data_IF_289163512368
#
_entry.id   IF_289163512368
#
_cell.length_a   1.000
_cell.length_b   1.000
_cell.length_c   1.000
_cell.angle_alpha   90.00
_cell.angle_beta   90.00
_cell.angle_gamma   90.00
#
_symmetry.space_group_name_H-M   'P 1'
#
loop_
_entity.id
_entity.type
_entity.pdbx_description
1 polymer ?
#
# COMPACT_ATOMS: atom_id res chain seq x y z
N UNK A 1 -29.15 18.02 -18.98
CA UNK A 1 -27.94 18.46 -19.05
C UNK A 1 -27.06 17.50 -18.61
N UNK A 2 -25.87 17.20 -18.44
CA UNK A 2 -25.21 16.31 -17.94
C UNK A 2 -24.01 16.92 -17.10
N UNK A 3 -23.58 16.63 -15.77
CA UNK A 3 -22.73 17.26 -14.98
C UNK A 3 -21.69 16.77 -15.25
N UNK A 4 -20.33 17.82 -15.79
CA UNK A 4 -18.94 16.70 -15.92
C UNK A 4 -18.85 15.80 -14.34
N UNK A 5 -17.85 14.91 -14.73
CA UNK A 5 -17.71 13.90 -13.81
C UNK A 5 -16.16 14.63 -13.04
N UNK A 6 -16.29 14.01 -11.46
CA UNK A 6 -15.03 14.63 -11.10
C UNK A 6 -14.67 13.55 -10.92
N UNK A 7 -14.42 12.52 -11.07
CA UNK A 7 -13.27 11.57 -11.13
C UNK A 7 -13.27 11.42 -12.67
N UNK A 8 -12.10 10.69 -13.05
CA UNK A 8 -13.20 9.73 -14.32
C UNK A 8 -13.02 8.25 -13.43
N UNK A 9 -11.91 7.52 -12.68
CA UNK A 9 -12.23 6.32 -12.24
C UNK A 9 -12.18 7.01 -10.86
N UNK A 10 -13.22 5.49 -10.21
CA UNK A 10 -13.00 5.51 -8.95
C UNK A 10 -12.92 4.17 -8.33
N UNK A 11 -11.61 3.83 -7.52
CA UNK A 11 -11.76 2.53 -7.14
C UNK A 11 -11.89 2.15 -5.75
N UNK A 12 -12.34 1.29 -5.18
CA UNK A 12 -12.41 0.57 -4.23
C UNK A 12 -11.68 -0.63 -4.08
N UNK A 13 -10.60 -0.62 -2.95
CA UNK A 13 -10.20 -2.24 -2.55
C UNK A 13 -9.04 -1.88 -0.98
N UNK A 14 -8.63 -2.81 -1.24
CA UNK A 14 -7.24 -2.98 0.07
C UNK A 14 -6.52 -2.00 -0.09
N UNK A 15 -6.23 -1.15 0.91
CA UNK A 15 -5.04 -0.18 1.26
C UNK A 15 -3.31 -1.14 1.88
N UNK A 16 -3.11 -1.21 0.46
CA UNK A 16 -1.70 -2.05 0.93
C UNK A 16 -0.66 -1.40 0.99
N UNK A 17 0.79 -1.99 1.78
CA UNK A 17 1.87 -1.12 1.56
C UNK A 17 2.54 -2.39 1.56
N UNK A 18 3.93 -2.16 0.55
CA UNK A 18 4.79 -3.19 0.37
C UNK A 18 5.85 -2.63 0.94
N UNK A 19 6.66 -3.35 1.86
CA UNK A 19 7.93 -2.92 2.50
C UNK A 19 8.75 -4.05 2.28
N UNK A 20 10.16 -3.59 1.76
CA UNK A 20 11.17 -3.98 0.70
C UNK A 20 12.25 -4.01 1.60
N UNK A 21 12.74 -4.89 2.30
CA UNK A 21 14.24 -4.39 2.48
C UNK A 21 15.25 -5.99 2.17
N UNK A 22 16.24 -6.28 2.40
CA UNK A 22 17.77 -6.88 1.98
C UNK A 22 18.13 -7.85 3.68
N UNK A 23 17.47 -9.16 3.29
CA UNK A 23 18.04 -9.85 4.59
C UNK A 23 18.51 -11.23 3.71
N UNK A 24 19.73 -11.49 4.76
CA UNK A 24 20.57 -13.06 4.21
C UNK A 24 19.38 -14.39 4.84
N UNK A 25 20.21 -15.41 4.44
CA UNK A 25 19.05 -16.75 4.68
C UNK A 25 18.92 -17.29 5.99
N UNK A 26 20.11 -16.49 7.48
CA UNK A 26 20.12 -17.00 8.34
C UNK A 26 18.80 -15.92 8.80
N UNK A 27 18.58 -14.83 8.40
CA UNK A 27 17.29 -14.10 8.60
C UNK A 27 15.95 -15.22 8.54
N UNK A 28 15.79 -15.27 7.18
CA UNK A 28 14.77 -16.21 6.56
C UNK A 28 14.46 -17.65 7.13
N UNK A 29 15.46 -18.19 7.35
CA UNK A 29 15.52 -19.27 8.48
C UNK A 29 14.93 -18.92 9.29
N UNK A 30 15.89 -18.08 10.71
CA UNK A 30 15.39 -17.79 11.90
C UNK A 30 14.51 -17.45 12.07
N UNK A 31 13.65 -17.11 10.91
CA UNK A 31 12.18 -16.92 11.35
C UNK A 31 11.22 -17.97 10.87
N UNK A 32 11.44 -18.73 10.34
CA UNK A 32 10.94 -19.96 10.37
C UNK A 32 10.08 -19.53 8.43
N UNK A 33 10.73 -18.73 8.09
CA UNK A 33 10.09 -18.37 6.47
C UNK A 33 10.53 -19.17 5.46
N UNK A 34 9.72 -19.65 5.09
CA UNK A 34 10.35 -20.50 3.29
C UNK A 34 10.62 -19.46 2.23
N UNK A 35 11.63 -19.26 1.92
CA UNK A 35 12.39 -18.74 0.59
C UNK A 35 11.65 -18.70 -0.31
N UNK A 36 11.42 -17.61 -1.01
CA UNK A 36 10.41 -17.95 -2.40
C UNK A 36 9.13 -18.14 -2.61
N UNK A 37 8.56 -18.23 -0.97
CA UNK A 37 7.15 -18.80 -0.55
C UNK A 37 6.36 -17.18 0.11
N UNK A 38 4.85 -17.24 -0.08
CA UNK A 38 4.00 -16.81 0.27
C UNK A 38 3.35 -17.09 1.10
N UNK A 39 3.13 -16.52 2.52
CA UNK A 39 2.81 -16.87 3.85
C UNK A 39 2.00 -14.97 4.08
N UNK A 40 0.72 -15.38 4.69
CA UNK A 40 -0.31 -14.26 5.47
C UNK A 40 -0.04 -14.34 6.88
N UNK A 41 0.59 -13.21 7.24
CA UNK A 41 0.73 -13.04 8.87
C UNK A 41 -0.54 -11.78 9.08
N UNK A 42 -1.05 -12.48 10.57
CA UNK A 42 -1.26 -11.17 11.20
C UNK A 42 -0.59 -9.70 11.73
N UNK A 43 -1.28 -8.69 11.93
CA UNK A 43 -0.84 -7.71 12.60
C UNK A 43 0.38 -8.11 13.57
N UNK A 44 0.29 -9.37 14.25
CA UNK A 44 1.63 -9.05 15.60
C UNK A 44 2.59 -9.04 15.00
N UNK A 45 2.56 -10.90 14.08
CA UNK A 45 3.81 -10.99 13.33
C UNK A 45 4.37 -10.06 12.19
N UNK A 46 3.39 -9.60 12.02
CA UNK A 46 4.05 -7.73 10.86
C UNK A 46 4.36 -6.90 11.56
N UNK A 47 4.08 -6.49 12.87
CA UNK A 47 4.91 -6.07 13.40
C UNK A 47 6.06 -5.86 13.83
N UNK A 48 6.30 -7.42 14.77
CA UNK A 48 7.71 -8.34 14.85
C UNK A 48 8.28 -7.91 13.78
N UNK A 49 8.36 -8.82 12.73
CA UNK A 49 8.72 -8.95 11.28
C UNK A 49 9.27 -7.56 10.98
N UNK A 50 8.77 -6.33 10.84
CA UNK A 50 9.01 -5.10 10.65
C UNK A 50 9.95 -4.69 11.55
N UNK A 51 9.63 -4.60 13.09
CA UNK A 51 10.72 -4.56 13.65
C UNK A 51 12.63 -5.09 13.63
N UNK A 52 12.22 -6.29 12.99
CA UNK A 52 13.59 -7.54 13.08
C UNK A 52 14.51 -6.90 11.28
N UNK A 53 13.05 -6.40 10.62
CA UNK A 53 14.02 -6.24 9.64
C UNK A 53 14.82 -4.73 9.35
N UNK A 54 16.00 -4.57 8.70
CA UNK A 54 16.70 -3.85 8.34
C UNK A 54 15.97 -2.51 8.16
N UNK A 55 17.02 -1.41 7.48
CA UNK A 55 16.22 -0.42 6.82
C UNK A 55 15.28 -0.93 5.37
N UNK A 56 14.13 -0.59 5.54
CA UNK A 56 13.27 -0.77 3.93
C UNK A 56 12.77 0.10 3.28
N UNK A 57 12.43 -0.48 1.86
CA UNK A 57 11.40 0.58 1.22
C UNK A 57 10.07 0.33 1.54
N UNK A 58 9.36 1.19 1.60
CA UNK A 58 7.85 1.47 1.90
C UNK A 58 7.17 2.12 0.51
N UNK A 59 6.74 1.31 -0.01
CA UNK A 59 5.56 2.29 -1.04
C UNK A 59 4.50 1.50 -0.75
N UNK A 60 3.21 2.40 -1.45
CA UNK A 60 2.05 1.77 -1.51
C UNK A 60 1.68 1.11 -2.74
N UNK A 61 1.03 -0.44 -2.61
CA UNK A 61 0.57 -1.04 -3.59
C UNK A 61 -0.37 -1.61 -3.68
N UNK A 62 -1.11 -2.81 -4.10
CA UNK A 62 -2.20 -3.77 -4.29
C UNK A 62 -2.93 -3.43 -5.51
N UNK A 63 -3.82 -4.32 -6.36
CA UNK A 63 -3.83 -4.28 -7.63
C UNK A 63 -4.66 -2.59 -7.65
N UNK A 64 -5.60 -2.80 -6.79
CA UNK A 64 -6.69 -0.90 -7.41
C UNK A 64 -5.93 -0.05 -7.20
N UNK A 65 -4.75 0.12 -6.19
CA UNK A 65 -4.25 1.42 -6.11
C UNK A 65 -3.43 1.76 -7.19
N UNK A 66 -2.68 0.37 -7.48
CA UNK A 66 -1.65 0.30 -8.93
C UNK A 66 -2.51 0.72 -10.00
N UNK A 67 -3.43 0.21 -10.33
CA UNK A 67 -4.41 0.76 -11.65
C UNK A 67 -4.64 2.22 -11.67
N UNK A 68 -4.91 2.54 -10.31
CA UNK A 68 -4.97 4.14 -9.87
C UNK A 68 -3.88 5.04 -10.86
N UNK A 69 -2.79 4.60 -9.82
CA UNK A 69 -1.34 5.29 -10.09
C UNK A 69 -0.66 5.25 -11.29
N UNK A 70 -1.32 4.57 -12.01
CA UNK A 70 -0.98 4.21 -13.20
C UNK A 70 -1.82 5.13 -14.42
N UNK A 71 -3.23 4.85 -14.40
CA UNK A 71 -4.19 5.73 -14.78
C UNK A 71 -3.93 7.47 -14.32
N UNK A 72 -3.80 7.75 -13.35
CA UNK A 72 -3.07 9.04 -12.68
C UNK A 72 -1.79 9.41 -13.37
N UNK A 73 -0.99 8.55 -13.97
CA UNK A 73 0.15 8.72 -14.42
C UNK A 73 -0.74 9.36 -16.14
N UNK A 74 -1.15 8.81 -16.80
CA UNK A 74 -1.79 9.44 -17.92
C UNK A 74 -2.29 10.43 -18.16
N UNK A 75 -2.56 11.43 -16.64
CA UNK A 75 -3.74 12.52 -16.79
C UNK A 75 -4.81 12.14 -16.22
N UNK A 76 -5.46 10.51 -16.27
CA UNK A 76 -6.72 10.68 -15.51
C UNK A 76 -6.98 11.44 -13.98
N UNK A 77 -8.31 11.33 -13.95
CA UNK A 77 -8.61 12.17 -12.76
C UNK A 77 -9.49 11.06 -11.48
N UNK A 78 -8.40 10.63 -10.68
CA UNK A 78 -8.94 9.22 -10.35
C UNK A 78 -9.14 9.59 -8.42
N UNK A 79 -9.39 8.50 -8.08
CA UNK A 79 -10.13 8.79 -6.65
C UNK A 79 -9.67 7.39 -5.99
N UNK A 80 -9.68 7.16 -4.96
CA UNK A 80 -9.28 5.49 -4.27
C UNK A 80 -10.04 6.00 -2.82
N UNK A 81 -10.82 4.70 -2.33
CA UNK A 81 -11.92 4.09 -1.52
C UNK A 81 -11.40 3.22 -1.09
N UNK A 82 -10.47 3.34 0.50
CA UNK A 82 -10.18 2.16 0.98
C UNK A 82 -9.35 2.76 2.74
N UNK A 83 -9.35 1.66 3.67
CA UNK A 83 -9.54 1.77 4.95
C UNK A 83 -7.54 1.57 5.55
N UNK A 84 -7.40 2.91 5.87
CA UNK A 84 -5.82 2.54 6.90
C UNK A 84 -5.65 2.92 7.59
N UNK A 85 -4.73 2.23 8.63
CA UNK A 85 -4.96 3.08 10.13
C UNK A 85 -4.25 4.17 10.10
N UNK A 86 -4.56 4.48 11.55
CA UNK A 86 -3.43 5.77 12.09
C UNK A 86 -2.00 5.04 12.29
N UNK A 87 -1.42 4.67 11.52
CA UNK A 87 0.35 4.19 11.73
C UNK A 87 0.93 4.48 10.59
N UNK A 88 2.51 4.00 10.58
CA UNK A 88 3.11 4.71 9.65
C UNK A 88 3.00 3.86 7.96
N UNK A 89 2.44 2.99 7.92
CA UNK A 89 2.38 2.15 7.21
C UNK A 89 0.93 3.19 6.57
N UNK A 90 -0.19 3.66 6.80
CA UNK A 90 -1.12 4.18 6.98
C UNK A 90 -0.80 5.44 6.27
N UNK A 91 0.20 6.29 6.65
CA UNK A 91 0.36 7.43 6.37
C UNK A 91 1.66 7.00 4.94
N UNK A 92 2.09 6.63 4.63
CA UNK A 92 3.00 5.87 3.66
C UNK A 92 1.89 5.77 2.44
N UNK A 93 1.13 4.63 2.56
CA UNK A 93 0.02 4.76 1.49
C UNK A 93 -1.02 6.09 1.40
N UNK A 94 -1.01 6.91 2.23
CA UNK A 94 -1.82 8.61 2.10
C UNK A 94 -1.50 8.96 1.14
N UNK A 95 -0.04 9.19 1.43
CA UNK A 95 1.41 10.21 1.21
C UNK A 95 1.15 9.63 -0.29
N UNK A 96 1.90 8.17 -0.69
CA UNK A 96 1.56 8.12 -2.25
C UNK A 96 0.80 8.38 -2.72
N UNK A 97 -0.31 8.26 -2.66
CA UNK A 97 -1.89 8.31 -3.24
C UNK A 97 -1.67 9.54 -3.99
N UNK A 98 -1.49 10.48 -2.61
CA UNK A 98 -1.53 11.88 -2.85
C UNK A 98 -1.09 12.73 -3.62
N UNK A 99 0.66 12.16 -3.47
CA UNK A 99 1.65 12.74 -4.57
C UNK A 99 1.07 12.22 -5.60
N UNK A 100 0.91 11.20 -6.29
CA UNK A 100 0.31 10.79 -7.86
C UNK A 100 -0.56 11.49 -8.25
N UNK A 101 -1.62 12.43 -7.66
CA UNK A 101 -2.63 12.76 -7.46
C UNK A 101 -4.06 12.26 -7.87
N UNK A 102 -4.09 10.86 -7.16
CA UNK A 102 -5.27 9.94 -6.81
C UNK A 102 -5.70 11.22 -5.56
N UNK A 103 -7.40 10.77 -5.50
CA UNK A 103 -7.93 11.55 -4.40
C UNK A 103 -8.32 10.24 -3.54
N UNK A 104 -8.16 10.76 -2.38
CA UNK A 104 -7.70 9.56 -0.89
C UNK A 104 -8.17 10.43 0.27
N UNK A 105 -9.78 10.27 0.28
CA UNK A 105 -10.11 11.05 1.78
C UNK A 105 -10.84 10.08 2.46
N UNK A 106 -10.65 9.04 2.55
CA UNK A 106 -11.33 8.27 3.25
C UNK A 106 -10.67 8.33 4.54
N UNK A 107 -11.71 8.45 5.91
CA UNK A 107 -11.23 9.19 7.10
C UNK A 107 -9.85 7.65 7.44
N UNK A 108 -9.09 7.48 8.24
CA UNK A 108 -8.16 6.77 9.24
C UNK A 108 -9.77 5.70 10.01
N UNK A 109 -8.96 4.25 10.24
CA UNK A 109 -10.03 3.55 10.93
C UNK A 109 -9.51 2.61 11.89
#
# INVERSE_FOLDING_TARGET
MTTAARFDIVAIGNAIVDVIARADDAFITGRSLDKGSMRLIDTGEAEELYGAMGPGIEMSGGSAANTLAGMAALGRKCAFIGQVAQDQLGKVFRHDLTSLGVAFTTPDG
#
